data_IF_575702294570
#
_entry.id   IF_575702294570
#
_cell.length_a   1.000
_cell.length_b   1.000
_cell.length_c   1.000
_cell.angle_alpha   90.00
_cell.angle_beta   90.00
_cell.angle_gamma   90.00
#
_symmetry.space_group_name_H-M   'P 1'
#
loop_
_entity.id
_entity.type
_entity.pdbx_description
1 polymer ?
#
# COMPACT_ATOMS: atom_id res chain seq x y z
N UNK A 1 -7.52 26.90 7.00
CA UNK A 1 -7.28 27.15 8.51
C UNK A 1 -5.30 26.03 7.93
N UNK A 2 -4.25 26.31 8.92
CA UNK A 2 -3.01 25.90 8.38
C UNK A 2 -2.71 24.51 8.68
N UNK A 3 -2.20 23.80 8.28
CA UNK A 3 -1.36 21.98 8.38
C UNK A 3 -0.85 22.51 9.73
N UNK A 4 -0.77 21.47 10.53
CA UNK A 4 -0.37 21.40 11.67
C UNK A 4 1.54 20.97 11.87
N UNK A 5 2.21 22.14 12.78
CA UNK A 5 3.60 21.91 12.75
C UNK A 5 3.68 20.71 13.42
N UNK A 6 4.97 20.66 13.47
CA UNK A 6 5.87 19.28 14.15
C UNK A 6 5.25 19.26 15.69
N UNK A 7 5.44 20.49 16.32
CA UNK A 7 5.49 20.49 17.77
C UNK A 7 3.36 20.04 18.11
N UNK A 8 3.08 19.98 17.44
CA UNK A 8 1.56 20.14 17.30
C UNK A 8 1.37 18.57 17.24
N UNK A 9 1.59 17.73 15.92
CA UNK A 9 1.92 16.80 16.12
C UNK A 9 2.81 15.73 16.83
N UNK A 10 3.66 16.13 17.63
CA UNK A 10 4.28 15.27 18.87
C UNK A 10 3.93 15.17 19.83
N UNK A 11 2.96 16.90 20.39
CA UNK A 11 2.32 16.66 21.28
C UNK A 11 1.22 16.05 21.26
N UNK A 12 0.39 16.06 19.91
CA UNK A 12 -0.86 15.18 20.07
C UNK A 12 -0.35 13.95 20.20
N UNK A 13 0.62 12.94 19.25
CA UNK A 13 1.22 11.75 19.17
C UNK A 13 1.63 11.28 20.70
N UNK A 14 2.41 12.16 21.47
CA UNK A 14 2.84 11.46 23.11
C UNK A 14 1.38 11.29 24.00
N UNK A 15 0.40 12.07 23.46
CA UNK A 15 -1.13 12.19 24.38
C UNK A 15 -2.08 10.73 24.00
N UNK A 16 -1.49 10.27 23.08
CA UNK A 16 -2.48 8.87 22.09
C UNK A 16 -2.52 7.98 23.40
N UNK A 17 -3.32 7.77 24.21
CA UNK A 17 -4.11 6.56 25.07
C UNK A 17 -3.23 4.73 24.65
N UNK A 18 -3.14 4.47 23.45
CA UNK A 18 -3.04 3.15 23.16
C UNK A 18 -1.57 3.39 22.56
N UNK A 19 -0.69 2.53 23.54
CA UNK A 19 0.88 2.69 23.14
C UNK A 19 1.71 2.15 22.13
N UNK A 20 1.28 1.25 21.16
CA UNK A 20 1.66 0.83 19.96
C UNK A 20 0.98 1.53 18.55
N UNK A 21 -0.04 2.22 18.94
CA UNK A 21 -0.33 3.72 18.13
C UNK A 21 0.42 4.98 18.60
N UNK A 22 1.03 5.19 19.38
CA UNK A 22 1.82 6.22 20.35
C UNK A 22 3.06 5.95 19.76
N UNK A 23 3.63 4.68 19.59
CA UNK A 23 5.28 4.72 19.13
C UNK A 23 5.23 4.23 17.62
N UNK A 24 3.98 4.17 16.86
CA UNK A 24 4.14 4.25 15.52
C UNK A 24 4.04 5.42 14.55
N UNK A 25 3.52 6.42 15.61
CA UNK A 25 3.16 7.93 15.57
C UNK A 25 4.68 8.56 15.48
N UNK A 26 5.37 8.61 16.44
CA UNK A 26 7.03 8.58 17.00
C UNK A 26 7.99 8.18 15.96
N UNK A 27 7.62 6.67 15.82
CA UNK A 27 8.72 6.24 14.93
C UNK A 27 8.43 7.13 13.57
N UNK A 28 7.41 7.29 13.15
CA UNK A 28 7.39 7.93 11.55
C UNK A 28 7.89 9.53 11.96
N UNK A 29 7.96 10.39 13.03
CA UNK A 29 7.98 11.42 12.81
C UNK A 29 9.76 11.39 12.70
N UNK A 30 10.45 10.01 13.86
CA UNK A 30 11.50 10.19 14.15
C UNK A 30 12.65 9.40 12.48
N UNK A 31 12.18 9.13 11.94
CA UNK A 31 12.30 8.63 10.57
C UNK A 31 12.07 9.73 9.29
N UNK A 32 11.28 11.12 9.63
CA UNK A 32 11.39 11.89 8.68
C UNK A 32 11.72 12.97 9.27
N UNK A 33 12.46 13.62 10.78
CA UNK A 33 12.70 14.24 11.49
C UNK A 33 14.63 14.80 10.88
N UNK A 34 14.67 15.66 10.62
CA UNK A 34 16.59 16.54 10.61
C UNK A 34 17.17 16.58 11.82
N UNK A 35 18.33 16.33 11.31
CA UNK A 35 19.17 16.14 12.60
C UNK A 35 18.86 17.46 13.26
N UNK A 36 18.84 17.12 14.92
CA UNK A 36 19.20 18.08 16.10
C UNK A 36 17.63 18.10 17.24
N UNK A 37 16.35 17.52 16.33
CA UNK A 37 15.12 17.16 17.21
C UNK A 37 15.03 16.06 17.66
N UNK A 38 15.91 15.24 17.72
CA UNK A 38 15.79 13.67 17.85
C UNK A 38 15.52 13.54 19.39
N UNK A 39 16.12 14.40 20.20
CA UNK A 39 16.03 14.41 21.58
C UNK A 39 14.72 14.50 22.13
N UNK A 40 13.96 15.17 21.46
CA UNK A 40 12.73 16.13 21.69
C UNK A 40 11.73 14.41 21.46
N UNK A 41 11.57 13.50 21.08
CA UNK A 41 11.37 12.62 20.27
C UNK A 41 11.47 11.10 21.58
N UNK A 42 12.84 11.18 21.59
CA UNK A 42 12.99 10.45 22.59
C UNK A 42 12.76 10.96 24.08
N UNK A 43 12.57 11.96 24.45
CA UNK A 43 11.85 12.37 25.96
C UNK A 43 10.47 12.07 25.59
N UNK A 44 9.64 11.37 24.47
CA UNK A 44 8.66 11.67 24.43
C UNK A 44 8.37 9.89 24.33
N UNK A 45 9.67 9.40 23.81
CA UNK A 45 9.72 7.39 23.44
C UNK A 45 9.67 7.13 25.11
N UNK A 46 10.70 7.75 25.76
CA UNK A 46 10.94 7.14 27.21
C UNK A 46 9.54 7.20 28.32
N UNK A 47 8.98 7.58 27.72
CA UNK A 47 7.04 7.65 28.69
C UNK A 47 6.58 6.24 27.95
N UNK A 48 6.87 5.79 27.25
CA UNK A 48 6.41 4.36 26.32
C UNK A 48 6.60 3.50 27.40
N UNK A 49 5.91 2.82 27.89
CA UNK A 49 5.77 1.23 28.92
C UNK A 49 6.25 0.10 28.70
N UNK A 50 5.60 -0.16 27.41
CA UNK A 50 5.64 -1.20 26.25
C UNK A 50 7.37 -1.42 25.59
N UNK A 51 8.26 -1.99 26.32
CA UNK A 51 9.46 -1.94 25.93
C UNK A 51 9.86 -2.02 24.37
N UNK A 52 9.20 -3.14 23.52
CA UNK A 52 8.94 -3.30 21.96
C UNK A 52 8.60 -2.30 21.56
N UNK A 53 7.54 -1.48 21.66
CA UNK A 53 7.16 -0.34 21.40
C UNK A 53 8.00 0.80 21.62
N UNK A 54 8.94 0.82 22.55
CA UNK A 54 9.71 2.15 22.69
C UNK A 54 11.24 1.66 22.12
N UNK A 55 11.58 0.24 21.97
CA UNK A 55 12.53 0.00 21.24
C UNK A 55 12.25 0.32 19.70
N UNK A 56 11.30 0.39 19.40
CA UNK A 56 11.07 0.52 17.44
C UNK A 56 10.94 2.15 17.23
N UNK A 57 10.74 3.04 18.39
CA UNK A 57 10.96 4.56 18.39
C UNK A 57 12.38 4.39 18.59
N UNK A 58 13.23 4.29 19.35
CA UNK A 58 14.32 3.82 19.45
C UNK A 58 15.47 3.64 18.42
N UNK A 59 15.04 2.47 17.69
CA UNK A 59 15.56 1.85 16.60
C UNK A 59 15.44 3.19 14.80
N UNK A 60 14.18 3.97 15.06
CA UNK A 60 13.86 4.56 14.43
C UNK A 60 15.00 5.91 13.93
N UNK A 61 15.30 6.39 15.58
CA UNK A 61 16.18 7.36 15.79
C UNK A 61 17.76 7.42 15.81
N UNK A 62 17.65 5.88 15.89
CA UNK A 62 19.35 5.84 15.04
C UNK A 62 19.36 5.96 14.23
N UNK A 63 18.47 5.13 13.37
CA UNK A 63 18.58 5.77 11.79
C UNK A 63 18.53 6.77 10.80
N UNK A 64 17.49 7.66 12.33
CA UNK A 64 17.44 9.09 11.49
C UNK A 64 19.06 9.68 11.25
N UNK A 65 20.01 9.06 12.14
CA UNK A 65 21.59 9.83 11.75
C UNK A 65 21.89 10.29 12.71
N UNK A 66 20.88 11.14 13.71
CA UNK A 66 21.66 12.21 14.51
C UNK A 66 22.82 11.57 15.57
N UNK A 67 23.69 11.59 15.47
CA UNK A 67 24.67 11.72 16.04
C UNK A 67 25.30 11.87 17.29
N UNK A 68 24.67 12.97 17.97
CA UNK A 68 24.60 13.85 18.99
C UNK A 68 23.46 13.07 19.92
N UNK A 69 22.52 12.04 19.81
CA UNK A 69 21.82 10.86 20.71
C UNK A 69 22.30 9.89 20.75
N UNK A 70 23.85 9.21 20.11
CA UNK A 70 24.72 8.34 20.46
C UNK A 70 24.17 7.77 22.15
N UNK A 71 25.02 8.46 22.81
CA UNK A 71 24.96 8.42 24.11
C UNK A 71 23.77 8.05 24.65
N UNK A 72 22.50 8.74 24.41
CA UNK A 72 21.32 8.53 25.17
C UNK A 72 20.46 7.27 24.47
N UNK A 73 20.64 6.99 23.51
CA UNK A 73 20.27 5.57 22.88
C UNK A 73 20.95 4.85 23.52
N UNK A 74 22.31 5.13 23.54
CA UNK A 74 22.59 3.88 23.88
C UNK A 74 22.66 3.34 25.77
N UNK A 75 22.82 4.63 26.18
CA UNK A 75 21.48 4.44 27.78
C UNK A 75 20.15 4.27 27.71
N UNK A 76 19.31 4.70 26.96
CA UNK A 76 18.26 4.07 26.86
C UNK A 76 18.06 2.56 26.55
N UNK A 77 18.92 2.21 25.54
CA UNK A 77 18.97 0.96 25.27
C UNK A 77 19.17 0.37 26.67
N UNK A 78 20.43 0.58 27.21
CA UNK A 78 20.77 -0.44 28.42
C UNK A 78 19.70 -0.88 29.62
N UNK A 79 18.81 0.39 29.50
CA UNK A 79 17.54 -0.07 30.42
C UNK A 79 16.36 -0.74 30.04
N UNK A 80 16.77 -1.09 28.78
CA UNK A 80 15.83 -2.46 28.24
C UNK A 80 15.68 -3.50 29.23
N UNK A 81 14.74 -3.97 29.20
CA UNK A 81 15.03 -5.00 29.99
C UNK A 81 14.55 -6.71 29.35
N UNK A 82 13.71 -6.39 28.59
CA UNK A 82 13.19 -7.40 26.94
C UNK A 82 14.51 -7.58 26.21
N UNK A 83 15.02 -8.91 26.56
CA UNK A 83 16.28 -9.11 25.52
C UNK A 83 16.31 -8.93 24.13
N UNK A 84 15.01 -9.00 23.03
CA UNK A 84 14.66 -9.28 21.91
C UNK A 84 14.96 -7.24 21.53
N UNK A 85 14.10 -6.68 22.35
CA UNK A 85 14.55 -5.36 22.13
C UNK A 85 15.60 -4.51 22.48
N UNK A 86 15.70 -4.64 23.50
CA UNK A 86 17.63 -4.57 23.92
C UNK A 86 18.33 -4.85 22.64
N UNK A 87 18.61 -6.53 22.46
CA UNK A 87 19.51 -6.90 21.22
C UNK A 87 19.15 -5.85 19.70
N UNK A 88 17.62 -5.31 19.42
CA UNK A 88 17.32 -4.81 18.43
C UNK A 88 17.98 -3.32 18.17
N UNK A 89 18.08 -2.96 19.09
CA UNK A 89 18.47 -1.66 19.01
C UNK A 89 20.19 -0.95 19.52
N UNK A 90 20.49 -1.93 20.01
CA UNK A 90 22.20 -2.20 20.17
C UNK A 90 22.35 -2.58 19.05
N UNK A 91 22.22 -3.42 18.13
CA UNK A 91 22.74 -3.91 16.75
C UNK A 91 22.78 -2.54 15.84
N UNK A 92 21.35 -1.79 15.74
CA UNK A 92 21.78 -0.42 15.11
C UNK A 92 22.66 0.22 15.67
N UNK A 93 23.03 0.31 16.82
CA UNK A 93 24.03 1.35 17.48
C UNK A 93 25.51 1.00 17.02
N UNK A 94 25.75 -0.42 16.47
CA UNK A 94 26.89 -1.04 16.45
C UNK A 94 28.07 0.07 15.42
N UNK A 95 27.14 0.60 14.35
CA UNK A 95 28.00 1.50 13.50
C UNK A 95 28.56 2.73 14.02
N UNK A 96 28.04 3.24 14.90
CA UNK A 96 27.55 4.26 14.86
C UNK A 96 29.13 4.94 16.97
N UNK A 97 29.35 3.34 17.19
CA UNK A 97 29.56 3.22 18.72
C UNK A 97 31.76 3.37 18.46
N UNK A 98 32.57 3.72 19.16
CA UNK A 98 33.42 3.47 19.85
C UNK A 98 34.36 2.04 19.58
N UNK A 99 35.18 1.73 19.05
CA UNK A 99 35.61 0.33 18.63
C UNK A 99 35.46 -0.65 20.62
N UNK A 100 35.97 0.08 21.55
CA UNK A 100 35.77 -0.47 22.86
C UNK A 100 34.43 -0.64 23.55
N UNK A 101 33.38 0.29 23.14
CA UNK A 101 31.93 -0.17 23.06
C UNK A 101 31.30 -0.75 22.12
N UNK A 102 31.91 -0.58 20.89
CA UNK A 102 30.89 -1.90 19.84
C UNK A 102 31.40 -2.67 20.26
N UNK A 103 32.49 -3.42 20.37
CA UNK A 103 32.52 -4.88 20.82
C UNK A 103 32.11 -5.28 21.99
N UNK A 104 32.33 -4.25 23.16
CA UNK A 104 30.95 -4.88 24.09
C UNK A 104 29.62 -4.72 24.11
N UNK A 105 28.99 -3.78 23.27
CA UNK A 105 27.87 -3.94 22.72
C UNK A 105 27.12 -5.45 21.59
N UNK A 106 28.18 -5.51 21.15
CA UNK A 106 28.16 -6.60 20.05
C UNK A 106 28.07 -7.96 20.69
N UNK A 107 28.92 -8.67 21.57
CA UNK A 107 29.31 -9.34 22.90
C UNK A 107 27.95 -9.65 23.42
N UNK A 108 27.20 -8.05 24.31
CA UNK A 108 25.84 -7.95 24.87
C UNK A 108 24.70 -8.53 23.74
N UNK A 109 24.83 -7.67 22.56
CA UNK A 109 23.82 -8.50 21.13
C UNK A 109 23.89 -9.89 21.49
N UNK A 110 25.13 -10.25 21.35
CA UNK A 110 25.28 -12.06 20.87
C UNK A 110 24.92 -12.60 21.88
N UNK A 111 24.64 -12.53 23.56
CA UNK A 111 24.20 -13.07 24.67
C UNK A 111 22.95 -12.72 24.71
N UNK A 112 22.21 -12.06 24.34
CA UNK A 112 20.74 -11.34 24.43
C UNK A 112 19.75 -12.12 23.18
N UNK A 113 20.40 -12.37 21.92
CA UNK A 113 20.05 -13.34 21.00
C UNK A 113 19.86 -14.52 21.41
N UNK A 114 20.82 -15.35 21.85
CA UNK A 114 21.27 -16.49 22.57
C UNK A 114 19.77 -16.88 23.50
N UNK A 115 19.22 -15.87 24.54
CA UNK A 115 18.09 -15.90 25.55
C UNK A 115 17.15 -16.09 24.40
N UNK A 116 16.66 -15.12 23.37
CA UNK A 116 15.40 -14.86 23.27
C UNK A 116 15.08 -16.10 22.19
N UNK A 117 16.25 -16.84 22.30
CA UNK A 117 16.02 -18.21 21.14
C UNK A 117 16.00 -18.19 19.82
N UNK A 118 16.44 -18.44 18.71
CA UNK A 118 16.75 -18.73 17.32
C UNK A 118 15.06 -17.58 16.46
N UNK A 119 15.04 -17.31 15.87
CA UNK A 119 14.21 -17.24 14.70
C UNK A 119 14.16 -17.01 13.48
N UNK A 120 13.77 -16.86 12.48
CA UNK A 120 13.75 -16.76 11.02
C UNK A 120 13.48 -14.56 11.51
N UNK A 121 12.58 -14.36 12.14
CA UNK A 121 12.62 -12.79 12.53
C UNK A 121 13.97 -12.23 13.21
N UNK A 122 14.52 -12.84 12.49
CA UNK A 122 15.67 -11.99 13.26
C UNK A 122 16.94 -12.06 12.58
N UNK A 123 16.56 -12.37 11.32
CA UNK A 123 18.28 -12.23 10.16
C UNK A 123 18.69 -10.99 9.99
N UNK A 124 17.91 -9.79 10.29
CA UNK A 124 18.78 -8.33 10.50
C UNK A 124 19.64 -8.44 11.62
N UNK A 125 19.45 -8.36 12.44
CA UNK A 125 19.79 -8.19 13.72
C UNK A 125 21.53 -9.42 13.85
N UNK A 126 21.11 -10.56 13.39
CA UNK A 126 22.48 -11.33 12.98
C UNK A 126 23.14 -11.18 11.97
N UNK A 127 22.53 -10.38 10.60
CA UNK A 127 24.01 -9.78 9.58
C UNK A 127 24.47 -8.79 10.26
N UNK A 128 23.90 -8.10 10.99
CA UNK A 128 24.26 -6.65 11.76
C UNK A 128 25.46 -6.84 12.61
N UNK A 129 25.46 -8.37 13.48
CA UNK A 129 26.11 -8.13 14.44
C UNK A 129 27.74 -9.20 13.72
N UNK A 130 27.11 -9.95 12.72
CA UNK A 130 28.25 -10.57 12.06
C UNK A 130 29.70 -9.61 11.48
N UNK A 131 29.53 -8.64 11.46
CA UNK A 131 30.16 -7.23 11.40
C UNK A 131 31.26 -7.39 12.17
N UNK A 132 30.95 -7.70 13.40
CA UNK A 132 31.71 -7.21 14.56
C UNK A 132 32.22 -8.11 15.32
N UNK A 133 31.88 -9.34 15.40
CA UNK A 133 32.84 -11.11 15.82
C UNK A 133 33.68 -10.75 14.68
N UNK A 134 34.60 -12.33 15.87
CA UNK A 134 35.57 -12.85 14.83
C UNK A 134 34.51 -14.01 14.81
N UNK A 135 35.71 -14.25 13.62
CA UNK A 135 34.74 -15.99 12.74
C UNK A 135 34.28 -16.68 13.35
N UNK A 136 35.19 -17.35 14.75
CA UNK A 136 35.37 -18.35 15.72
C UNK A 136 33.85 -18.08 16.30
N UNK A 137 33.86 -16.96 16.82
CA UNK A 137 33.15 -16.69 17.57
C UNK A 137 31.20 -16.70 17.23
N UNK A 138 31.65 -16.03 15.84
CA UNK A 138 30.51 -16.49 14.80
C UNK A 138 29.96 -17.58 14.85
N UNK A 139 31.25 -18.48 14.20
CA UNK A 139 30.60 -19.82 14.35
C UNK A 139 30.23 -20.40 15.26
N UNK A 140 30.34 -20.51 16.59
CA UNK A 140 30.00 -20.59 17.75
C UNK A 140 28.71 -20.62 18.07
N UNK A 141 28.33 -19.14 17.79
CA UNK A 141 26.99 -18.69 17.96
C UNK A 141 26.14 -19.38 16.99
N UNK A 142 25.93 -19.05 15.90
CA UNK A 142 25.44 -20.06 14.70
C UNK A 142 25.04 -21.51 15.02
N UNK A 143 26.04 -22.31 15.68
CA UNK A 143 26.12 -23.85 16.12
C UNK A 143 24.94 -24.13 17.30
N UNK A 144 25.19 -22.87 18.22
CA UNK A 144 23.95 -22.66 19.34
C UNK A 144 23.00 -22.04 18.36
N UNK A 145 22.56 -21.44 17.38
CA UNK A 145 21.06 -20.85 17.58
C UNK A 145 20.75 -22.03 16.12
N UNK A 146 21.36 -23.01 15.62
CA UNK A 146 21.08 -23.95 14.91
C UNK A 146 20.29 -25.14 16.05
N UNK A 147 20.93 -25.51 16.83
CA UNK A 147 20.97 -26.18 17.98
C UNK A 147 19.07 -26.14 18.53
N UNK A 148 19.39 -24.96 18.90
CA UNK A 148 18.06 -24.13 19.51
C UNK A 148 16.79 -23.95 18.65
N UNK A 149 16.71 -24.07 17.47
CA UNK A 149 15.72 -24.32 16.41
C UNK A 149 14.91 -25.82 16.23
N UNK A 150 13.12 -25.81 16.42
CA UNK A 150 12.76 -27.02 16.25
C UNK A 150 12.83 -27.47 15.05
N UNK A 151 12.76 -27.07 13.98
CA UNK A 151 12.41 -27.35 12.89
C UNK A 151 13.69 -27.07 11.85
N UNK A 152 13.55 -28.06 10.45
CA UNK A 152 14.89 -27.97 9.68
C UNK A 152 14.25 -26.27 8.47
N UNK A 153 12.91 -26.16 8.51
CA UNK A 153 12.52 -25.00 7.71
C UNK A 153 13.10 -24.18 8.60
N UNK A 154 12.96 -23.17 9.82
CA UNK A 154 13.72 -22.68 10.85
C UNK A 154 15.02 -22.25 10.11
N UNK A 155 15.49 -23.07 10.50
CA UNK A 155 16.88 -23.61 10.25
C UNK A 155 17.75 -23.17 8.45
N UNK A 156 17.02 -23.49 7.84
CA UNK A 156 16.73 -22.87 6.50
C UNK A 156 16.37 -21.55 5.98
N UNK A 157 15.51 -20.85 6.77
CA UNK A 157 14.88 -19.15 6.75
C UNK A 157 16.39 -18.71 7.27
N UNK A 158 17.03 -19.35 8.91
CA UNK A 158 18.24 -18.37 9.26
C UNK A 158 19.36 -18.42 8.36
N UNK A 159 19.92 -19.49 7.38
CA UNK A 159 20.77 -19.72 6.35
C UNK A 159 20.26 -18.40 5.77
N UNK A 160 19.38 -18.99 5.38
CA UNK A 160 18.36 -17.48 3.94
C UNK A 160 18.76 -15.96 4.37
N UNK A 161 18.40 -15.99 5.81
CA UNK A 161 18.61 -14.65 6.18
C UNK A 161 20.71 -14.14 6.38
N UNK A 162 21.09 -15.18 6.58
CA UNK A 162 22.24 -15.05 6.81
C UNK A 162 22.91 -14.82 5.34
N UNK A 163 22.68 -15.86 4.25
CA UNK A 163 23.03 -15.51 3.15
C UNK A 163 22.37 -14.48 1.85
N UNK A 164 21.14 -13.84 2.59
CA UNK A 164 21.13 -12.26 1.82
C UNK A 164 19.70 -12.92 0.38
N UNK A 165 19.41 -14.18 0.32
CA UNK A 165 18.76 -13.74 -0.99
C UNK A 165 17.22 -14.62 0.06
N UNK A 166 16.29 -14.07 -1.03
CA UNK A 166 14.66 -14.73 -0.34
C UNK A 166 14.41 -16.06 -1.25
N UNK A 167 13.68 -16.83 -0.19
CA UNK A 167 12.61 -17.58 -0.43
C UNK A 167 11.42 -17.40 -1.38
N UNK A 168 11.46 -17.62 -2.75
CA UNK A 168 9.96 -17.92 -3.18
C UNK A 168 8.83 -18.80 -2.57
N UNK A 169 7.67 -18.65 -2.05
CA UNK A 169 6.98 -19.61 -2.05
C UNK A 169 6.02 -19.80 -3.16
N UNK A 170 6.30 -21.01 -3.98
CA UNK A 170 4.76 -21.38 -4.64
C UNK A 170 4.65 -21.05 -6.26
N UNK A 171 6.19 -21.91 -7.07
CA UNK A 171 6.07 -21.68 -9.02
C UNK A 171 5.08 -22.83 -9.29
N UNK A 172 4.42 -23.77 -8.45
CA UNK A 172 3.96 -24.94 -8.95
C UNK A 172 2.97 -24.71 -9.94
N UNK A 173 2.35 -23.58 -9.48
CA UNK A 173 0.83 -23.44 -9.93
C UNK A 173 0.84 -22.57 -11.74
N UNK A 174 2.18 -21.91 -11.78
CA UNK A 174 2.31 -20.98 -12.60
C UNK A 174 3.02 -22.41 -13.93
N UNK A 175 3.18 -23.87 -13.42
CA UNK A 175 3.70 -24.72 -14.40
C UNK A 175 3.16 -25.18 -15.45
N UNK A 176 1.37 -25.51 -15.22
CA UNK A 176 0.26 -26.36 -16.12
C UNK A 176 -0.26 -25.20 -17.33
N UNK A 177 0.17 -23.99 -17.46
CA UNK A 177 -0.56 -23.13 -19.18
C UNK A 177 0.70 -22.59 -19.56
N UNK A 178 0.43 -23.53 -20.53
CA UNK A 178 1.44 -24.00 -22.15
C UNK A 178 0.91 -23.25 -23.19
N UNK A 179 1.89 -23.41 -24.32
CA UNK A 179 1.34 -22.97 -25.88
C UNK A 179 0.24 -24.04 -26.29
N UNK A 180 0.66 -25.01 -25.97
CA UNK A 180 -0.33 -26.35 -25.89
C UNK A 180 -2.43 -25.94 -25.60
N UNK A 181 -2.44 -25.49 -23.88
CA UNK A 181 -3.80 -25.08 -24.13
C UNK A 181 -4.26 -23.63 -24.75
N UNK A 182 -2.94 -22.61 -25.07
CA UNK A 182 -3.67 -21.80 -25.91
C UNK A 182 -4.13 -22.02 -27.26
N UNK A 183 -3.14 -23.44 -27.94
CA UNK A 183 -3.75 -23.81 -29.49
C UNK A 183 -5.47 -24.38 -28.84
N UNK A 184 -5.28 -24.99 -27.79
CA UNK A 184 -6.66 -25.74 -27.85
C UNK A 184 -8.47 -24.16 -27.31
N UNK A 185 -7.95 -23.59 -27.06
CA UNK A 185 -9.02 -22.11 -27.01
C UNK A 185 -9.04 -21.69 -28.48
N UNK A 186 -7.97 -21.58 -28.98
CA UNK A 186 -8.18 -21.55 -30.06
C UNK A 186 -8.72 -21.81 -31.23
N UNK A 187 -8.61 -23.10 -31.07
CA UNK A 187 -9.73 -24.61 -32.21
C UNK A 187 -10.77 -24.36 -31.38
N UNK A 188 -11.55 -23.92 -30.18
CA UNK A 188 -12.29 -24.05 -29.53
C UNK A 188 -13.13 -22.56 -30.03
N UNK A 189 -12.36 -21.70 -30.29
CA UNK A 189 -12.73 -20.52 -31.21
C UNK A 189 -13.19 -20.26 -32.03
N UNK A 190 -12.09 -21.77 -33.13
CA UNK A 190 -12.99 -21.44 -34.66
C UNK A 190 -14.04 -22.30 -34.69
N UNK A 191 -14.50 -22.75 -33.88
CA UNK A 191 -16.02 -23.48 -34.29
C UNK A 191 -16.72 -23.08 -33.69
N UNK A 192 -17.05 -21.03 -33.66
CA UNK A 192 -17.93 -20.81 -33.55
C UNK A 192 -19.18 -21.56 -32.20
N UNK A 193 -18.50 -21.63 -31.66
CA UNK A 193 -18.98 -21.97 -29.92
C UNK A 193 -19.67 -21.42 -29.48
N UNK A 194 -20.81 -21.47 -28.81
CA UNK A 194 -22.15 -20.18 -28.15
C UNK A 194 -20.99 -20.12 -26.69
N UNK A 195 -20.57 -18.75 -26.67
CA UNK A 195 -20.06 -18.42 -25.13
C UNK A 195 -20.40 -19.50 -23.71
N UNK A 196 -21.95 -19.48 -23.78
CA UNK A 196 -22.01 -20.23 -22.46
C UNK A 196 -22.14 -21.61 -22.86
N UNK A 197 -21.50 -22.65 -23.87
CA UNK A 197 -20.92 -23.71 -24.34
C UNK A 197 -19.60 -23.87 -24.17
N UNK A 198 -18.87 -22.79 -24.34
CA UNK A 198 -17.26 -22.81 -24.02
C UNK A 198 -17.06 -23.92 -23.32
N UNK A 199 -17.33 -23.98 -21.98
CA UNK A 199 -17.10 -24.27 -21.00
C UNK A 199 -17.43 -25.77 -20.88
N UNK A 200 -18.15 -26.53 -21.63
CA UNK A 200 -18.36 -27.89 -22.48
C UNK A 200 -17.25 -28.23 -22.89
N UNK A 201 -16.84 -27.66 -23.51
CA UNK A 201 -16.11 -27.87 -24.72
C UNK A 201 -14.27 -27.99 -24.26
N UNK A 202 -13.90 -27.46 -22.68
CA UNK A 202 -12.88 -26.87 -22.22
C UNK A 202 -12.40 -27.87 -21.63
N UNK A 203 -11.56 -29.02 -21.18
CA UNK A 203 -11.18 -30.01 -20.39
C UNK A 203 -11.66 -30.03 -18.88
N UNK A 204 -12.51 -31.13 -18.67
CA UNK A 204 -12.95 -30.83 -17.06
C UNK A 204 -11.75 -30.94 -15.81
N UNK A 205 -10.55 -30.71 -16.31
CA UNK A 205 -8.90 -30.27 -15.25
C UNK A 205 -9.04 -28.67 -15.25
N UNK A 206 -10.19 -28.06 -16.00
CA UNK A 206 -9.78 -26.53 -15.96
C UNK A 206 -10.51 -25.69 -14.62
N UNK A 207 -10.24 -25.38 -13.70
CA UNK A 207 -11.26 -25.19 -12.67
C UNK A 207 -12.12 -24.30 -12.86
N UNK A 208 -12.61 -23.88 -11.21
CA UNK A 208 -13.71 -22.81 -11.36
C UNK A 208 -13.50 -21.70 -12.18
N UNK A 209 -14.70 -20.76 -12.51
CA UNK A 209 -15.17 -19.86 -13.37
C UNK A 209 -14.42 -18.54 -13.33
N UNK A 210 -14.21 -18.24 -11.91
CA UNK A 210 -13.26 -17.38 -11.37
C UNK A 210 -11.01 -17.59 -11.84
N UNK A 211 -11.01 -18.28 -11.83
CA UNK A 211 -9.04 -18.80 -12.59
C UNK A 211 -9.38 -18.84 -13.93
N UNK A 212 -10.77 -19.50 -14.63
CA UNK A 212 -11.05 -19.39 -16.07
C UNK A 212 -10.57 -17.67 -16.69
N UNK A 213 -11.39 -16.49 -15.79
CA UNK A 213 -11.36 -15.37 -16.49
C UNK A 213 -9.78 -15.16 -16.30
N UNK A 214 -9.32 -15.31 -15.01
CA UNK A 214 -7.69 -14.39 -15.11
C UNK A 214 -6.31 -15.41 -16.25
N UNK A 215 -7.29 -16.55 -16.24
CA UNK A 215 -6.24 -17.23 -17.44
C UNK A 215 -6.61 -17.33 -18.65
N UNK A 216 -8.05 -16.79 -19.33
CA UNK A 216 -8.22 -16.40 -20.66
C UNK A 216 -7.91 -15.30 -20.94
N UNK A 217 -7.07 -14.55 -20.19
CA UNK A 217 -6.43 -13.09 -20.41
C UNK A 217 -5.30 -13.62 -21.02
N UNK A 218 -4.31 -14.16 -19.94
CA UNK A 218 -3.37 -14.58 -19.79
C UNK A 218 -2.88 -15.10 -21.32
N UNK A 219 -3.66 -16.02 -21.67
CA UNK A 219 -4.07 -17.16 -22.69
C UNK A 219 -3.94 -15.62 -24.15
N UNK A 220 -4.62 -14.82 -23.82
CA UNK A 220 -5.19 -13.94 -25.33
C UNK A 220 -3.49 -13.39 -25.75
N UNK A 221 -3.10 -12.93 -24.73
CA UNK A 221 -1.69 -11.89 -24.97
C UNK A 221 -0.67 -13.28 -25.47
N UNK A 222 -0.77 -14.79 -25.53
CA UNK A 222 -0.11 -15.77 -25.94
C UNK A 222 -0.80 -15.65 -27.36
N UNK A 223 -1.56 -16.01 -27.67
CA UNK A 223 -1.95 -16.21 -28.94
C UNK A 223 -1.34 -15.34 -30.27
N UNK A 224 -1.48 -16.37 -31.08
CA UNK A 224 -0.97 -15.30 -32.56
C UNK A 224 -1.76 -14.21 -32.66
N UNK A 225 -1.30 -13.14 -33.65
CA UNK A 225 -1.70 -11.79 -33.84
C UNK A 225 -3.29 -11.90 -34.34
N UNK A 226 -3.34 -12.70 -35.58
CA UNK A 226 -4.55 -12.54 -36.04
C UNK A 226 -5.78 -13.45 -35.36
N UNK A 227 -4.96 -13.94 -33.89
CA UNK A 227 -6.51 -14.94 -33.27
C UNK A 227 -6.64 -14.25 -32.05
N UNK A 228 -5.98 -12.96 -31.30
CA UNK A 228 -5.93 -12.46 -30.24
C UNK A 228 -7.66 -11.31 -30.87
N UNK A 229 -8.18 -10.76 -31.74
CA UNK A 229 -9.10 -9.98 -31.55
C UNK A 229 -10.50 -11.32 -31.69
N UNK A 230 -10.50 -12.52 -32.52
CA UNK A 230 -11.27 -13.40 -32.16
C UNK A 230 -11.82 -13.74 -30.76
N UNK A 231 -10.65 -13.76 -30.07
CA UNK A 231 -10.14 -14.64 -28.66
C UNK A 231 -11.19 -13.29 -27.82
N UNK A 232 -10.54 -12.17 -27.98
CA UNK A 232 -10.70 -11.19 -26.91
C UNK A 232 -12.93 -10.93 -27.22
N UNK A 233 -12.94 -11.07 -28.06
CA UNK A 233 -14.59 -10.66 -28.53
C UNK A 233 -15.29 -11.86 -28.02
N UNK A 234 -14.87 -13.34 -27.77
CA UNK A 234 -15.34 -14.17 -27.11
C UNK A 234 -15.35 -14.73 -25.25
N UNK A 235 -13.95 -13.44 -25.08
CA UNK A 235 -13.79 -13.36 -23.80
C UNK A 235 -14.63 -12.56 -22.90
N UNK A 236 -14.73 -11.59 -23.62
CA UNK A 236 -15.70 -10.53 -23.33
C UNK A 236 -17.47 -10.91 -23.57
N UNK A 237 -17.99 -11.60 -24.15
CA UNK A 237 -19.19 -12.75 -23.91
C UNK A 237 -19.40 -13.35 -22.55
N UNK A 238 -17.88 -13.97 -22.45
CA UNK A 238 -18.41 -15.33 -21.27
C UNK A 238 -18.55 -14.15 -20.10
N UNK A 239 -17.01 -13.35 -19.96
CA UNK A 239 -17.38 -12.26 -18.69
C UNK A 239 -18.67 -12.13 -18.66
N UNK A 240 -19.55 -12.06 -19.19
CA UNK A 240 -21.13 -11.26 -18.93
C UNK A 240 -21.85 -11.75 -17.91
N UNK A 241 -21.32 -13.33 -17.33
CA UNK A 241 -22.18 -13.88 -16.77
C UNK A 241 -21.70 -14.43 -15.37
N UNK A 242 -20.38 -14.07 -15.24
CA UNK A 242 -20.07 -14.36 -13.46
C UNK A 242 -18.79 -13.76 -13.50
N UNK A 243 -18.15 -13.05 -12.54
CA UNK A 243 -16.69 -12.27 -12.06
C UNK A 243 -15.94 -11.30 -12.78
N UNK A 244 -15.06 -10.94 -12.56
CA UNK A 244 -13.92 -9.77 -12.38
C UNK A 244 -13.11 -9.75 -13.63
N UNK A 245 -13.36 -8.29 -14.36
CA UNK A 245 -12.76 -8.15 -15.42
C UNK A 245 -11.37 -7.44 -15.56
N UNK A 246 -10.29 -7.64 -16.12
CA UNK A 246 -9.08 -7.14 -16.54
C UNK A 246 -9.32 -7.08 -17.89
N UNK A 247 -9.55 -5.32 -18.17
CA UNK A 247 -9.45 -4.69 -19.55
C UNK A 247 -8.24 -4.33 -20.45
N UNK A 248 -7.66 -4.62 -19.49
CA UNK A 248 -5.96 -3.96 -20.10
C UNK A 248 -5.64 -4.84 -21.50
N UNK A 249 -6.24 -5.73 -21.19
CA UNK A 249 -5.27 -7.56 -21.68
C UNK A 249 -6.33 -7.45 -22.87
N UNK A 250 -7.63 -7.09 -23.19
CA UNK A 250 -8.82 -7.28 -24.28
C UNK A 250 -8.86 -6.02 -24.97
N UNK A 251 -8.49 -5.22 -24.37
CA UNK A 251 -9.34 -3.98 -25.13
C UNK A 251 -8.33 -3.77 -26.21
N UNK A 252 -6.65 -4.00 -26.36
CA UNK A 252 -5.99 -3.43 -27.30
C UNK A 252 -6.30 -4.14 -28.34
N UNK A 253 -7.67 -5.45 -28.45
CA UNK A 253 -8.09 -6.13 -29.67
C UNK A 253 -9.46 -6.38 -29.89
N UNK A 254 -10.22 -5.30 -29.55
CA UNK A 254 -11.26 -4.93 -29.60
C UNK A 254 -11.21 -3.54 -30.58
N UNK A 255 -12.30 -3.31 -31.39
CA UNK A 255 -12.84 -2.18 -32.49
C UNK A 255 -13.58 -1.33 -31.64
N UNK A 256 -13.68 0.10 -31.67
CA UNK A 256 -14.00 0.90 -30.91
C UNK A 256 -15.49 0.99 -30.87
N UNK A 257 -16.15 0.09 -31.65
CA UNK A 257 -17.40 -0.31 -31.51
C UNK A 257 -17.84 -1.41 -30.96
N UNK A 258 -16.60 -2.11 -30.46
CA UNK A 258 -17.10 -3.53 -29.74
C UNK A 258 -16.81 -2.85 -28.25
N UNK A 259 -15.66 -1.84 -28.05
CA UNK A 259 -15.51 -1.18 -26.64
C UNK A 259 -16.81 -0.04 -26.17
N UNK A 260 -17.38 0.44 -27.04
CA UNK A 260 -18.64 1.09 -26.59
C UNK A 260 -19.72 0.03 -26.33
N UNK A 261 -19.76 -0.75 -27.15
CA UNK A 261 -20.50 -2.36 -26.89
C UNK A 261 -20.20 -2.20 -24.94
N UNK A 262 -19.64 -2.42 -24.29
CA UNK A 262 -18.67 -3.22 -23.42
C UNK A 262 -19.59 -1.94 -22.32
N UNK A 263 -19.73 -1.08 -22.28
CA UNK A 263 -20.44 0.24 -21.30
C UNK A 263 -21.59 0.01 -21.29
N UNK A 264 -22.13 -0.34 -22.16
CA UNK A 264 -23.63 -1.36 -21.88
C UNK A 264 -23.98 -2.98 -21.38
N UNK A 265 -22.62 -3.35 -21.99
CA UNK A 265 -22.94 -4.72 -21.71
C UNK A 265 -22.29 -5.37 -20.46
N UNK A 266 -21.58 -5.04 -19.72
CA UNK A 266 -21.31 -5.77 -18.50
C UNK A 266 -22.18 -4.73 -17.52
N UNK A 267 -22.31 -5.91 -16.31
CA UNK A 267 -23.12 -5.12 -15.05
C UNK A 267 -21.94 -3.90 -14.76
N UNK A 268 -22.50 -2.88 -14.10
CA UNK A 268 -22.16 -1.55 -13.53
C UNK A 268 -20.83 -2.04 -12.52
N UNK A 269 -21.71 -2.49 -11.65
CA UNK A 269 -20.61 -3.44 -10.30
C UNK A 269 -19.14 -3.85 -10.51
N UNK A 270 -19.18 -4.56 -11.60
CA UNK A 270 -17.96 -5.43 -12.64
C UNK A 270 -16.91 -4.41 -13.39
N UNK A 271 -17.59 -3.37 -14.05
CA UNK A 271 -16.94 -2.31 -14.82
C UNK A 271 -16.45 -0.88 -13.81
N UNK A 272 -16.60 -0.87 -12.75
CA UNK A 272 -16.10 0.55 -11.72
C UNK A 272 -14.44 0.97 -11.91
N UNK A 273 -13.94 -0.53 -11.64
CA UNK A 273 -12.52 -0.60 -11.69
C UNK A 273 -11.86 -0.61 -13.28
N UNK A 274 -12.37 -0.79 -13.95
CA UNK A 274 -12.60 -1.17 -15.76
C UNK A 274 -12.52 0.28 -16.52
N UNK A 275 -13.19 1.10 -16.33
CA UNK A 275 -13.84 2.52 -16.67
C UNK A 275 -12.20 3.04 -17.24
N UNK A 276 -11.33 3.08 -16.10
CA UNK A 276 -9.97 3.63 -16.86
C UNK A 276 -9.71 3.44 -17.87
N UNK A 277 -9.13 1.89 -17.77
CA UNK A 277 -8.88 1.15 -19.21
C UNK A 277 -9.79 0.75 -20.73
N UNK A 278 -10.82 1.08 -20.19
CA UNK A 278 -12.39 1.62 -21.14
C UNK A 278 -11.53 3.58 -21.35
N UNK A 279 -11.44 4.35 -20.52
CA UNK A 279 -11.33 5.55 -21.60
C UNK A 279 -10.30 6.09 -22.18
N UNK A 280 -9.02 4.91 -21.74
CA UNK A 280 -7.30 4.76 -22.49
C UNK A 280 -7.74 4.43 -23.26
N UNK A 281 -8.52 3.43 -23.91
CA UNK A 281 -8.95 2.06 -25.25
C UNK A 281 -9.72 2.86 -26.24
N UNK A 282 -10.53 4.37 -25.53
CA UNK A 282 -11.38 5.11 -26.62
C UNK A 282 -11.80 5.98 -27.27
N UNK A 283 -11.69 6.11 -28.46
CA UNK A 283 -11.86 7.40 -29.02
C UNK A 283 -12.08 8.66 -28.14
N UNK A 284 -11.34 9.70 -28.00
CA UNK A 284 -11.62 10.97 -27.69
C UNK A 284 -13.07 11.41 -27.73
N UNK A 285 -13.52 11.38 -29.26
CA UNK A 285 -15.09 11.56 -29.30
C UNK A 285 -16.02 10.56 -28.69
N UNK A 286 -15.66 9.67 -27.91
CA UNK A 286 -16.63 8.97 -27.50
C UNK A 286 -16.43 8.76 -26.17
N UNK A 287 -15.31 9.69 -25.51
CA UNK A 287 -15.34 9.65 -24.37
C UNK A 287 -16.40 10.35 -23.41
N UNK A 288 -16.88 11.76 -23.93
CA UNK A 288 -18.80 11.67 -23.41
C UNK A 288 -19.72 10.42 -23.30
N UNK A 289 -19.71 10.07 -23.63
CA UNK A 289 -21.01 8.69 -23.87
C UNK A 289 -20.61 7.84 -22.99
N UNK A 290 -19.11 7.37 -22.67
CA UNK A 290 -18.75 7.07 -21.62
C UNK A 290 -19.04 7.19 -20.26
N UNK A 291 -18.67 8.67 -20.27
CA UNK A 291 -18.91 9.58 -18.85
C UNK A 291 -20.47 9.52 -18.86
N UNK A 292 -21.23 10.04 -20.01
CA UNK A 292 -22.87 9.44 -19.43
C UNK A 292 -23.22 8.39 -18.70
N UNK A 293 -22.85 7.15 -19.29
CA UNK A 293 -22.96 6.01 -18.57
C UNK A 293 -22.04 5.51 -17.81
N UNK A 294 -21.21 6.40 -17.11
CA UNK A 294 -20.56 6.20 -15.68
C UNK A 294 -21.37 7.23 -15.12
N UNK A 295 -21.71 8.34 -15.34
CA UNK A 295 -22.94 9.21 -14.70
C UNK A 295 -24.34 8.73 -14.04
N UNK A 296 -24.33 7.81 -15.23
CA UNK A 296 -25.92 7.07 -15.05
C UNK A 296 -25.78 5.51 -14.04
N UNK A 297 -24.46 5.45 -13.33
CA UNK A 297 -24.72 4.52 -12.92
C UNK A 297 -25.56 4.10 -11.39
N UNK A 298 -25.83 3.04 -10.83
CA UNK A 298 -26.23 2.61 -9.33
C UNK A 298 -25.50 1.40 -9.55
N UNK A 299 -25.09 1.40 -7.66
CA UNK A 299 -25.65 2.35 -7.04
C UNK A 299 -24.43 3.34 -7.28
N UNK A 300 -24.52 4.90 -6.26
CA UNK A 300 -23.73 5.07 -6.33
C UNK A 300 -22.32 5.30 -5.84
N UNK A 301 -21.88 4.12 -4.99
CA UNK A 301 -20.26 3.82 -4.81
C UNK A 301 -19.73 3.31 -6.40
N UNK A 302 -20.26 2.53 -6.71
CA UNK A 302 -20.01 2.06 -8.05
C UNK A 302 -19.44 3.11 -9.46
N UNK A 303 -21.16 4.30 -9.06
CA UNK A 303 -20.98 5.52 -9.92
C UNK A 303 -19.98 6.10 -9.34
N UNK A 304 -19.01 6.91 -8.31
CA UNK A 304 -18.23 7.50 -7.41
C UNK A 304 -16.81 6.67 -8.27
N UNK A 305 -16.61 5.72 -7.93
CA UNK A 305 -15.64 5.02 -8.47
C UNK A 305 -14.92 4.77 -10.07
N UNK A 306 -16.36 5.03 -10.82
CA UNK A 306 -16.15 4.62 -12.01
C UNK A 306 -15.85 6.34 -12.80
N UNK A 307 -15.90 7.32 -12.02
CA UNK A 307 -16.20 8.59 -12.42
C UNK A 307 -14.16 8.91 -12.04
N UNK A 308 -13.72 8.77 -10.70
CA UNK A 308 -12.61 8.64 -10.28
C UNK A 308 -11.34 7.94 -11.38
N UNK A 309 -12.12 6.65 -11.57
CA UNK A 309 -11.19 5.60 -12.60
C UNK A 309 -10.97 6.18 -14.16
N UNK A 310 -12.20 6.75 -15.07
CA UNK A 310 -12.06 7.90 -16.02
C UNK A 310 -11.28 9.14 -15.74
N UNK A 311 -11.00 9.68 -14.88
CA UNK A 311 -10.75 10.73 -14.78
C UNK A 311 -9.23 11.06 -15.81
N UNK A 312 -8.59 10.20 -15.46
CA UNK A 312 -7.13 10.60 -15.93
C UNK A 312 -7.33 10.54 -17.79
N UNK A 313 -7.88 10.15 -18.55
CA UNK A 313 -8.52 10.62 -19.70
C UNK A 313 -9.30 11.21 -20.36
N UNK A 314 -9.93 11.96 -19.51
CA UNK A 314 -11.03 13.15 -19.42
C UNK A 314 -10.31 14.73 -19.73
N UNK A 315 -11.03 15.13 -21.20
CA UNK A 315 -10.37 16.54 -21.41
C UNK A 315 -11.20 17.70 -20.24
N UNK A 316 -10.76 18.88 -20.20
CA UNK A 316 -11.07 19.60 -19.24
C UNK A 316 -12.12 19.64 -19.23
N UNK A 317 -13.41 19.91 -20.26
CA UNK A 317 -14.77 20.15 -20.28
C UNK A 317 -15.48 18.78 -19.53
N UNK A 318 -15.26 17.56 -20.08
CA UNK A 318 -15.54 16.67 -18.91
C UNK A 318 -15.39 16.11 -17.59
N UNK A 319 -14.40 16.85 -17.23
CA UNK A 319 -13.70 16.66 -16.00
C UNK A 319 -14.60 17.50 -15.27
N UNK A 320 -15.17 18.64 -15.87
CA UNK A 320 -15.80 19.55 -14.98
C UNK A 320 -17.35 19.18 -15.08
N UNK A 321 -17.71 18.29 -16.02
CA UNK A 321 -19.04 17.50 -15.66
C UNK A 321 -18.93 16.03 -15.10
N UNK A 322 -17.62 15.82 -14.98
CA UNK A 322 -17.57 14.63 -13.90
C UNK A 322 -17.55 14.69 -12.41
N UNK A 323 -16.88 16.67 -12.18
CA UNK A 323 -17.21 16.82 -10.77
C UNK A 323 -18.15 17.19 -10.36
N UNK A 324 -19.42 18.16 -11.60
CA UNK A 324 -20.60 17.77 -10.90
C UNK A 324 -21.29 17.02 -10.87
N UNK A 325 -21.20 15.62 -11.53
CA UNK A 325 -21.70 14.07 -11.47
C UNK A 325 -21.33 13.92 -9.57
N UNK A 326 -20.10 13.90 -9.59
CA UNK A 326 -19.22 13.61 -8.47
C UNK A 326 -19.82 14.54 -6.79
N UNK A 327 -20.03 15.74 -7.19
CA UNK A 327 -20.36 16.33 -5.62
C UNK A 327 -22.04 15.84 -5.85
N UNK A 328 -22.74 15.20 -6.66
CA UNK A 328 -24.19 14.91 -6.58
C UNK A 328 -24.20 13.44 -5.71
N UNK A 329 -23.25 13.12 -5.55
CA UNK A 329 -22.71 11.64 -5.01
C UNK A 329 -23.38 12.05 -3.59
N UNK A 330 -24.58 11.28 -2.67
CA UNK A 330 -25.53 11.33 -1.37
C UNK A 330 -24.19 11.07 -0.53
N UNK A 331 -23.69 9.63 -0.90
CA UNK A 331 -23.33 9.40 0.58
C UNK A 331 -21.52 10.36 0.32
N UNK A 332 -21.36 10.62 1.57
CA UNK A 332 -19.84 11.48 1.76
C UNK A 332 -18.51 11.30 1.63
N UNK A 333 -18.68 9.92 1.75
CA UNK A 333 -17.50 8.98 1.75
C UNK A 333 -17.54 8.64 0.55
N UNK A 334 -18.29 8.07 -0.36
CA UNK A 334 -18.10 8.20 -1.90
C UNK A 334 -17.54 9.75 -2.51
N UNK A 335 -18.53 10.70 -1.95
CA UNK A 335 -18.13 11.76 -3.04
C UNK A 335 -16.72 12.26 -2.72
N UNK A 336 -15.94 11.97 -1.47
CA UNK A 336 -15.14 12.66 -1.44
C UNK A 336 -13.84 11.66 -2.19
N UNK A 337 -14.28 10.34 -2.14
CA UNK A 337 -13.38 9.59 -2.56
C UNK A 337 -13.32 9.28 -4.67
N UNK A 338 -14.50 10.04 -5.21
CA UNK A 338 -14.39 10.62 -5.84
C UNK A 338 -14.01 11.70 -6.70
N UNK A 339 -14.20 12.64 -5.69
CA UNK A 339 -13.62 13.70 -6.01
C UNK A 339 -12.13 13.99 -5.79
N UNK A 340 -11.34 12.98 -4.72
CA UNK A 340 -10.16 13.08 -4.75
C UNK A 340 -9.26 12.86 -6.00
N UNK A 341 -9.99 11.24 -6.59
CA UNK A 341 -9.63 10.92 -7.47
C UNK A 341 -9.52 11.89 -9.15
N UNK A 342 -10.50 12.52 -9.26
CA UNK A 342 -10.81 13.87 -10.30
C UNK A 342 -9.37 14.76 -9.93
N UNK A 343 -9.40 15.02 -8.87
CA UNK A 343 -8.94 16.62 -8.37
C UNK A 343 -7.00 16.55 -9.21
N UNK A 344 -6.71 14.96 -8.72
CA UNK A 344 -5.56 14.88 -9.87
C UNK A 344 -5.30 15.34 -10.95
N UNK A 345 -5.90 15.08 -11.95
CA UNK A 345 -5.97 15.51 -12.90
C UNK A 345 -6.61 16.84 -13.40
N UNK A 346 -7.11 17.68 -13.00
CA UNK A 346 -7.58 18.90 -13.02
C UNK A 346 -6.58 19.82 -12.98
N UNK A 347 -7.10 20.50 -13.83
CA UNK A 347 -6.54 22.41 -14.63
C UNK A 347 -6.33 22.71 -13.31
N UNK A 348 -4.68 23.09 -12.46
CA UNK A 348 -4.69 23.67 -11.65
C UNK A 348 -5.36 25.24 -11.21
N UNK A 349 -5.68 25.87 -12.16
CA UNK A 349 -7.26 26.91 -12.06
C UNK A 349 -8.79 26.45 -11.63
N UNK A 350 -8.62 25.37 -11.84
CA UNK A 350 -10.05 24.42 -11.71
C UNK A 350 -9.99 23.45 -10.09
N UNK A 351 -9.21 23.05 -9.81
CA UNK A 351 -8.37 22.65 -8.42
C UNK A 351 -9.44 22.75 -7.16
N UNK A 352 -9.27 24.33 -7.30
CA UNK A 352 -9.75 24.62 -5.54
C UNK A 352 -10.91 24.82 -5.17
N UNK A 353 -12.09 25.07 -6.33
CA UNK A 353 -13.49 24.59 -5.98
C UNK A 353 -13.68 23.32 -5.79
N UNK A 354 -13.13 22.59 -6.59
CA UNK A 354 -13.12 20.67 -6.27
C UNK A 354 -12.56 20.22 -5.06
N UNK A 355 -11.50 20.84 -4.43
CA UNK A 355 -11.54 20.65 -3.40
C UNK A 355 -11.85 21.14 -2.29
N UNK A 356 -12.28 22.58 -2.22
CA UNK A 356 -13.18 23.13 -1.30
C UNK A 356 -14.54 22.04 -1.05
N UNK A 357 -15.19 21.36 -2.19
CA UNK A 357 -16.24 20.90 -2.38
C UNK A 357 -16.18 19.07 -1.21
N UNK A 358 -14.62 18.56 -1.69
CA UNK A 358 -14.62 17.48 -1.06
C UNK A 358 -14.09 18.07 0.05
N UNK A 359 -13.45 18.60 0.61
CA UNK A 359 -13.38 19.36 2.03
C UNK A 359 -14.38 19.03 2.96
N UNK A 360 -15.60 19.67 1.95
CA UNK A 360 -16.92 20.11 2.95
C UNK A 360 -17.56 18.48 3.04
N UNK A 361 -17.11 17.99 1.75
CA UNK A 361 -17.95 16.84 1.94
C UNK A 361 -17.35 15.63 3.03
N UNK A 362 -16.16 15.76 3.31
CA UNK A 362 -14.98 15.17 4.34
C UNK A 362 -15.43 15.55 5.84
N UNK A 363 -15.80 16.91 6.04
CA UNK A 363 -16.01 17.67 7.32
C UNK A 363 -17.73 17.00 7.72
N UNK A 364 -18.31 16.82 6.60
CA UNK A 364 -19.77 16.59 6.75
C UNK A 364 -19.91 15.21 7.41
N UNK A 365 -18.68 14.45 7.62
CA UNK A 365 -18.71 12.69 7.70
C UNK A 365 -18.83 12.72 9.89
N UNK A 366 -19.58 12.03 9.74
CA UNK A 366 -20.41 12.15 11.62
C UNK A 366 -19.01 11.77 11.88
N UNK A 367 -18.96 10.28 11.93
CA UNK A 367 -18.01 9.44 12.37
C UNK A 367 -16.30 10.06 12.45
N UNK A 368 -15.65 10.49 13.53
CA UNK A 368 -14.38 11.00 13.29
C UNK A 368 -13.46 9.93 12.76
N UNK A 369 -13.58 9.05 12.79
CA UNK A 369 -12.35 7.77 11.89
C UNK A 369 -13.01 8.02 10.58
N UNK A 370 -13.73 8.02 10.38
CA UNK A 370 -14.47 8.00 8.68
C UNK A 370 -14.12 9.29 8.36
N UNK A 371 -14.24 10.62 8.87
CA UNK A 371 -13.84 11.43 8.82
C UNK A 371 -12.32 12.13 8.42
N UNK A 372 -11.51 11.06 9.25
CA UNK A 372 -9.87 11.48 9.12
C UNK A 372 -9.65 10.79 7.87
N UNK A 373 -10.32 9.36 7.62
CA UNK A 373 -10.05 8.87 6.61
C UNK A 373 -10.03 9.35 5.53
N UNK A 374 -11.15 9.69 4.94
CA UNK A 374 -11.55 11.24 3.88
C UNK A 374 -10.22 11.90 4.03
N UNK A 375 -10.46 12.82 4.79
CA UNK A 375 -9.19 13.57 4.99
C UNK A 375 -8.04 13.40 4.70
N UNK A 376 -7.46 12.53 5.11
CA UNK A 376 -6.28 11.87 4.87
C UNK A 376 -5.80 11.59 3.02
N UNK A 377 -7.04 10.82 2.53
CA UNK A 377 -7.21 10.43 1.21
C UNK A 377 -7.54 11.70 0.20
N UNK A 378 -8.11 12.25 0.84
CA UNK A 378 -8.13 13.63 0.14
C UNK A 378 -6.49 14.68 0.04
N UNK A 379 -5.98 14.68 1.25
CA UNK A 379 -4.18 14.78 1.03
C UNK A 379 -3.47 14.01 0.56
N UNK A 380 -3.82 12.96 0.15
CA UNK A 380 -2.87 11.88 -0.44
C UNK A 380 -3.34 12.50 -2.04
N UNK A 381 -4.15 13.07 -2.29
CA UNK A 381 -4.30 13.04 -3.84
C UNK A 381 -4.18 14.37 -4.23
N UNK A 382 -3.54 15.23 -3.43
CA UNK A 382 -3.28 16.69 -3.41
C UNK A 382 -1.69 16.58 -3.66
N UNK A 383 -1.37 18.09 -4.66
CA UNK A 383 0.26 18.06 -4.69
C UNK A 383 0.50 18.89 -2.89
N UNK A 384 1.79 19.03 -2.60
CA UNK A 384 2.27 19.15 -1.56
C UNK A 384 1.73 20.48 -0.95
N UNK A 385 2.06 21.31 -2.39
CA UNK A 385 1.37 22.95 -1.65
C UNK A 385 0.03 23.08 -1.87
N UNK A 386 -0.75 22.57 -1.98
CA UNK A 386 -2.22 22.48 -1.95
C UNK A 386 -2.73 21.49 -0.46
N UNK A 387 -1.96 20.99 -0.22
CA UNK A 387 -2.61 20.43 0.74
C UNK A 387 -3.05 20.93 2.82
N UNK A 388 -2.49 22.33 2.60
CA UNK A 388 -2.33 22.52 3.88
C UNK A 388 -3.64 22.74 4.79
N UNK A 389 -4.56 23.35 4.20
CA UNK A 389 -6.27 22.80 4.62
C UNK A 389 -6.88 21.53 4.95
N UNK A 390 -6.17 20.79 3.72
CA UNK A 390 -6.88 19.44 4.14
C UNK A 390 -6.16 18.77 5.45
N UNK A 391 -4.84 18.93 5.22
CA UNK A 391 -3.82 18.27 6.66
C UNK A 391 -4.35 19.20 7.89
N UNK A 392 -4.60 20.60 8.05
CA UNK A 392 -5.21 20.77 9.29
C UNK A 392 -6.65 20.28 9.45
N UNK A 393 -7.38 20.11 8.46
CA UNK A 393 -8.64 19.47 9.07
C UNK A 393 -8.47 17.90 9.20
N UNK A 394 -8.02 17.19 8.64
CA UNK A 394 -7.45 15.81 9.01
C UNK A 394 -6.66 15.95 10.21
N UNK A 395 -5.89 16.66 10.53
CA UNK A 395 -5.41 16.56 12.49
C UNK A 395 -6.84 16.87 13.31
N UNK A 396 -7.49 17.89 13.07
CA UNK A 396 -8.82 18.41 13.84
C UNK A 396 -9.49 17.15 13.60
N UNK A 397 -9.91 16.34 12.68
CA UNK A 397 -10.89 15.08 12.98
C UNK A 397 -9.93 14.00 13.82
N UNK A 398 -8.42 13.75 13.31
CA UNK A 398 -7.90 12.70 14.20
C UNK A 398 -7.66 13.32 15.72
N UNK A 399 -7.76 14.18 16.23
CA UNK A 399 -7.65 14.65 17.42
C UNK A 399 -9.06 14.43 18.60
N UNK A 400 -10.32 14.26 17.30
CA UNK A 400 -11.15 13.67 18.65
C UNK A 400 -11.20 12.50 18.84
N UNK A 401 -10.34 11.76 18.77
CA UNK A 401 -10.45 10.22 19.10
C UNK A 401 -8.90 9.71 19.13
N UNK A 402 -8.60 9.72 20.94
CA UNK A 402 -7.06 9.71 21.15
C UNK A 402 -6.80 8.10 21.31
N UNK A 403 -7.74 7.13 20.54
CA UNK A 403 -7.57 5.89 20.44
C UNK A 403 -7.45 5.19 19.55
N UNK A 404 -7.60 6.14 18.18
CA UNK A 404 -6.94 5.27 16.91
C UNK A 404 -5.69 6.29 16.75
N UNK A 405 -4.47 6.36 16.93
CA UNK A 405 -3.28 7.26 16.31
C UNK A 405 -3.49 6.65 14.56
N UNK A 406 -4.22 5.44 14.03
CA UNK A 406 -3.71 4.88 12.72
C UNK A 406 -3.59 5.85 11.53
N UNK A 407 -4.54 7.19 11.91
CA UNK A 407 -4.39 7.91 10.75
C UNK A 407 -3.35 9.51 10.94
N UNK A 408 -2.79 9.36 11.94
CA UNK A 408 -1.52 9.87 12.60
C UNK A 408 -0.26 9.69 11.94
N UNK A 409 0.24 8.83 11.25
CA UNK A 409 1.15 7.99 10.72
C UNK A 409 1.05 8.57 9.17
N UNK A 410 0.01 8.38 8.84
CA UNK A 410 -0.09 8.78 7.15
C UNK A 410 -0.59 10.01 7.33
N UNK A 411 -0.98 11.07 7.98
CA UNK A 411 -1.26 12.24 8.07
C UNK A 411 0.48 12.95 8.26
N UNK A 412 1.11 12.42 9.27
CA UNK A 412 2.71 12.23 9.45
C UNK A 412 3.75 12.48 8.24
N UNK A 413 3.46 11.69 7.15
CA UNK A 413 4.01 10.76 5.94
C UNK A 413 3.75 12.22 4.88
N UNK A 414 2.71 13.02 4.97
CA UNK A 414 1.79 13.68 4.38
C UNK A 414 2.35 15.51 4.36
N UNK A 415 2.74 15.48 5.74
CA UNK A 415 3.53 16.92 5.94
C UNK A 415 4.41 17.13 5.01
N UNK A 416 4.81 18.71 4.95
CA UNK A 416 5.69 19.13 4.00
C UNK A 416 7.18 18.91 4.72
N UNK A 417 7.96 19.17 3.93
CA UNK A 417 9.56 18.94 4.89
C UNK A 417 9.31 20.07 5.89
N UNK A 418 9.11 21.59 5.06
CA UNK A 418 9.00 22.98 6.00
C UNK A 418 8.13 22.68 7.47
N UNK A 419 7.19 21.74 7.31
CA UNK A 419 6.54 21.39 8.90
C UNK A 419 6.72 20.17 9.94
N UNK A 420 8.36 19.80 9.20
CA UNK A 420 8.58 18.55 9.64
C UNK A 420 9.67 19.09 10.59
N UNK A 421 10.63 20.51 10.08
CA UNK A 421 11.59 20.99 10.39
C UNK A 421 11.49 21.62 12.09
#
# INVERSE_FOLDING_TARGET
MTAPTFEDVLTFAASLTDEPSRASALEELASRTPAGRGGEILDRAEKISEEYSRGRVLHALIRSGDSALVPQLLDSASRLTRAYARALVLTDLLPHLAENERSRSAEEVARLLALVGASSSMGEAYQGLARYLSPERMASLLDTWMAALPGEAERADLRSSLSGKPLRPNAQAAETWDEAAAEKLAAALDAEIAPYRLGESLPDEWPDLILLDIRLNEMISRLPADRRPAAARTAVQIRNGHCQFQLETVLPYLTQAEIRDLIGFVKPIYLSRGFGDIAEHLDPAHLPELLDAVIALEPEWVRGEGLMRAAGHLGPDLLDRAVVAAVAIRDPEQRVHSLAGIVEHLPVDRRPATVDAALLAATGIPLATDRAFALVTLAEALPAEERDETLAAAFTAIRKDRSEGRWLTQLIRLLPPSRRR
#
